data_IF_282576618358
#
_entry.id   IF_282576618358
#
_cell.length_a   1.000
_cell.length_b   1.000
_cell.length_c   1.000
_cell.angle_alpha   90.00
_cell.angle_beta   90.00
_cell.angle_gamma   90.00
#
_symmetry.space_group_name_H-M   'P 1'
#
loop_
_entity.id
_entity.type
_entity.pdbx_description
1 polymer ?
#
# COMPACT_ATOMS: atom_id res chain seq x y z
N UNK A 1 4.17 -6.49 -2.08
CA UNK A 1 4.64 -6.66 -3.01
C UNK A 1 4.27 -6.42 -4.18
N UNK A 2 3.81 -5.44 -5.20
CA UNK A 2 3.27 -4.84 -5.85
C UNK A 2 4.83 -5.64 -7.19
N UNK A 3 4.20 -5.39 -8.80
CA UNK A 3 4.88 -6.32 -9.96
C UNK A 3 6.09 -5.01 -10.11
N UNK A 4 6.18 -3.97 -9.59
CA UNK A 4 7.05 -3.19 -10.07
C UNK A 4 8.43 -3.17 -8.99
N UNK A 5 8.42 -3.63 -8.10
CA UNK A 5 9.21 -3.27 -6.56
C UNK A 5 9.17 -2.40 -5.81
N UNK A 6 7.70 -1.60 -5.75
CA UNK A 6 6.91 -0.77 -4.74
C UNK A 6 6.11 -2.00 -3.98
N UNK A 7 6.77 -1.10 -2.33
CA UNK A 7 5.92 -2.38 -1.35
C UNK A 7 5.13 -1.12 -0.64
N UNK A 8 3.89 -1.42 0.01
CA UNK A 8 2.73 -0.55 0.72
C UNK A 8 2.81 -1.49 1.66
N UNK A 9 3.08 -0.74 3.15
CA UNK A 9 2.68 -1.12 4.37
C UNK A 9 2.17 -0.30 5.14
N UNK A 10 0.96 -0.92 5.39
CA UNK A 10 -0.09 0.21 6.05
C UNK A 10 -0.99 -0.55 6.84
N UNK A 11 -1.91 -0.19 7.32
CA UNK A 11 -3.19 -0.96 8.07
C UNK A 11 -4.35 -1.06 7.33
N UNK A 12 -4.41 -2.26 7.12
CA UNK A 12 -5.97 -2.67 6.28
C UNK A 12 -7.19 -2.22 6.76
N UNK A 13 -7.95 -1.39 5.90
CA UNK A 13 -9.37 -1.33 6.36
C UNK A 13 -10.71 -1.90 5.81
N UNK A 14 -10.24 -1.87 4.81
CA UNK A 14 -11.19 -2.75 3.80
C UNK A 14 -10.30 -3.86 2.44
N UNK A 15 -11.29 -4.36 1.96
CA UNK A 15 -11.02 -4.75 0.88
C UNK A 15 -12.45 -5.72 -0.06
N UNK A 16 -12.52 -5.76 -1.00
CA UNK A 16 -13.54 -5.95 -2.03
C UNK A 16 -13.33 -7.04 -3.00
N UNK A 17 -14.43 -8.00 -3.33
CA UNK A 17 -14.70 -9.10 -4.35
C UNK A 17 -13.80 -9.07 -5.58
N UNK A 18 -13.02 -7.80 -5.40
CA UNK A 18 -11.61 -8.06 -7.38
C UNK A 18 -10.54 -7.05 -6.57
N UNK A 19 -10.48 -7.65 -4.86
CA UNK A 19 -9.20 -7.23 -4.46
C UNK A 19 -8.58 -5.84 -4.28
N UNK A 20 -9.36 -5.05 -4.72
CA UNK A 20 -9.42 -3.42 -4.24
C UNK A 20 -9.26 -3.62 -2.73
N UNK A 21 -8.21 -2.86 -2.09
CA UNK A 21 -7.62 -2.99 -0.85
C UNK A 21 -7.29 -1.48 -0.40
N UNK A 22 -8.17 -0.88 0.53
CA UNK A 22 -8.23 0.53 1.40
C UNK A 22 -7.24 0.04 2.68
N UNK A 23 -5.95 0.65 2.43
CA UNK A 23 -4.98 0.89 3.71
C UNK A 23 -4.75 2.24 3.81
N UNK A 24 -4.52 2.07 5.83
CA UNK A 24 -4.57 3.82 6.72
C UNK A 24 -3.31 3.85 6.87
N UNK A 25 -2.53 5.15 7.68
CA UNK A 25 -1.00 4.83 7.44
C UNK A 25 -0.15 4.21 6.97
N UNK A 26 -0.32 4.30 5.67
CA UNK A 26 0.82 3.51 4.31
C UNK A 26 1.51 4.28 4.40
N UNK A 27 2.53 3.49 4.16
CA UNK A 27 4.59 4.06 4.40
C UNK A 27 4.36 3.17 2.85
N UNK A 28 5.22 3.73 2.11
CA UNK A 28 5.73 3.61 0.40
C UNK A 28 7.52 2.96 0.98
N UNK A 29 7.60 2.28 -0.05
CA UNK A 29 8.66 1.17 0.44
C UNK A 29 9.24 1.21 -1.12
N UNK A 30 10.19 1.92 -2.06
CA UNK A 30 10.71 1.40 -3.08
C UNK A 30 12.17 0.56 -2.96
N UNK A 31 12.78 -0.34 -3.75
CA UNK A 31 13.78 -1.04 -3.01
C UNK A 31 13.94 -1.57 -2.20
N UNK A 32 13.44 -1.43 -1.31
CA UNK A 32 13.67 -1.99 0.20
C UNK A 32 13.57 -0.42 1.21
N UNK A 33 13.85 0.87 0.82
CA UNK A 33 13.87 2.11 1.48
C UNK A 33 12.30 2.71 1.71
N UNK A 34 12.39 3.00 2.69
CA UNK A 34 11.41 4.02 2.90
C UNK A 34 11.51 5.17 1.95
N UNK A 35 10.21 5.52 1.09
CA UNK A 35 10.27 6.55 0.07
C UNK A 35 9.42 7.31 0.59
N UNK A 36 8.34 7.36 1.43
CA UNK A 36 7.37 8.02 2.31
C UNK A 36 6.29 7.54 2.97
N UNK A 37 5.58 8.54 3.57
CA UNK A 37 4.29 8.62 4.23
C UNK A 37 3.09 8.48 3.04
N UNK A 38 2.18 7.87 2.73
CA UNK A 38 0.91 8.34 1.72
C UNK A 38 -0.11 8.25 2.84
N UNK A 39 -0.53 7.90 4.03
CA UNK A 39 -1.28 7.68 4.87
C UNK A 39 -2.58 7.15 4.37
N UNK A 40 -3.37 7.41 4.15
CA UNK A 40 -4.79 6.60 3.25
C UNK A 40 -4.18 5.97 1.24
N UNK A 41 -4.30 4.99 1.23
CA UNK A 41 -4.11 4.70 -0.01
C UNK A 41 -5.06 3.41 -0.69
N UNK A 42 -5.94 3.65 -1.72
CA UNK A 42 -6.70 2.75 -2.37
C UNK A 42 -5.96 1.62 -3.70
N UNK A 43 -5.79 0.69 -3.15
CA UNK A 43 -4.81 -0.07 -3.84
C UNK A 43 -6.03 -0.86 -5.05
N UNK A 44 -5.42 -1.30 -6.34
CA UNK A 44 -6.72 -1.61 -7.35
C UNK A 44 -5.36 -2.73 -8.47
#
# INVERSE_FOLDING_TARGET
KLKWGMEYKGYLVSVDGYMNMQLANTEEYIDGALSGHLGEVLIR
#
